data_IF_627039531954
#
_entry.id   IF_627039531954
#
_cell.length_a   1.000
_cell.length_b   1.000
_cell.length_c   1.000
_cell.angle_alpha   90.00
_cell.angle_beta   90.00
_cell.angle_gamma   90.00
#
_symmetry.space_group_name_H-M   'P 1'
#
loop_
_entity.id
_entity.type
_entity.pdbx_description
1 polymer ?
#
# COMPACT_ATOMS: atom_id res chain seq x y z
N UNK A 1 3.14 3.10 19.14
CA UNK A 1 4.04 2.80 18.51
C UNK A 1 4.31 3.45 16.64
N UNK A 2 3.30 3.31 16.41
CA UNK A 2 3.18 3.20 14.58
C UNK A 2 3.31 4.85 14.52
N UNK A 3 3.23 6.10 14.74
CA UNK A 3 3.13 7.30 14.63
C UNK A 3 4.80 7.95 14.11
N UNK A 4 5.14 6.96 15.75
CA UNK A 4 6.98 7.78 15.73
C UNK A 4 7.96 6.60 14.01
N UNK A 5 6.97 5.31 13.72
CA UNK A 5 7.81 4.74 12.81
C UNK A 5 7.76 5.35 11.84
N UNK A 6 6.51 6.23 11.44
CA UNK A 6 6.25 6.90 10.51
C UNK A 6 7.04 8.18 10.05
N UNK A 7 6.79 8.52 11.16
CA UNK A 7 7.85 10.01 11.21
C UNK A 7 9.59 9.00 10.62
N UNK A 8 9.99 8.64 11.49
CA UNK A 8 11.43 7.70 11.06
C UNK A 8 11.68 7.16 9.45
N UNK A 9 10.69 7.06 8.99
CA UNK A 9 10.43 6.64 7.34
C UNK A 9 10.75 8.14 6.95
N UNK A 10 10.44 9.08 7.13
CA UNK A 10 9.77 10.77 6.75
C UNK A 10 11.55 11.11 6.57
N UNK A 11 11.94 10.61 7.39
CA UNK A 11 13.48 11.40 7.89
C UNK A 11 14.61 10.55 7.26
N UNK A 12 13.95 9.39 7.28
CA UNK A 12 15.09 8.39 5.95
C UNK A 12 14.82 9.17 4.79
N UNK A 13 13.80 9.38 4.06
CA UNK A 13 13.70 10.53 2.85
C UNK A 13 14.41 11.38 2.55
N UNK A 14 14.27 11.97 4.14
CA UNK A 14 15.33 13.61 4.08
C UNK A 14 16.56 13.80 3.99
N UNK A 15 17.17 12.16 4.59
CA UNK A 15 18.48 11.84 4.68
C UNK A 15 18.74 11.71 3.38
N UNK A 16 17.92 10.97 2.55
CA UNK A 16 18.48 10.48 1.02
C UNK A 16 18.41 11.64 -0.01
N UNK A 17 17.71 12.38 0.51
CA UNK A 17 17.52 13.63 -0.66
C UNK A 17 19.09 14.89 -0.68
N UNK A 18 19.64 14.46 0.90
CA UNK A 18 21.00 15.16 1.32
C UNK A 18 22.19 14.23 0.58
N UNK A 19 21.80 13.29 -0.38
CA UNK A 19 23.29 12.63 -0.59
C UNK A 19 23.16 13.00 -1.82
N UNK A 20 24.32 13.22 -2.29
CA UNK A 20 24.95 13.17 -3.97
C UNK A 20 24.08 11.92 -4.86
N UNK A 21 24.87 11.14 -4.39
CA UNK A 21 23.92 10.14 -5.89
C UNK A 21 22.66 9.59 -5.36
N UNK A 22 21.28 9.93 -4.94
CA UNK A 22 20.77 10.38 -4.98
C UNK A 22 19.69 11.26 -5.82
N UNK A 23 18.93 10.57 -6.45
CA UNK A 23 17.51 11.87 -7.25
C UNK A 23 16.48 11.54 -6.51
N UNK A 24 16.24 13.10 -6.27
CA UNK A 24 15.22 13.72 -5.04
C UNK A 24 13.67 13.69 -5.81
N UNK A 25 13.81 13.67 -7.00
CA UNK A 25 12.81 13.71 -8.48
C UNK A 25 12.16 12.07 -8.45
N UNK A 26 13.23 11.15 -7.67
CA UNK A 26 12.50 9.78 -8.33
C UNK A 26 12.37 8.55 -7.34
N UNK A 27 12.18 9.07 -6.06
CA UNK A 27 12.03 8.33 -4.57
C UNK A 27 11.40 7.77 -4.67
N UNK A 28 10.90 6.42 -4.87
CA UNK A 28 9.42 5.10 -4.37
C UNK A 28 10.31 4.96 -2.70
N UNK A 29 8.82 4.48 -2.69
CA UNK A 29 8.99 3.62 -1.45
C UNK A 29 8.34 2.37 -1.38
N UNK A 30 8.86 1.19 -0.43
CA UNK A 30 7.99 -0.28 -0.56
C UNK A 30 8.16 -0.98 0.85
N UNK A 31 7.76 -1.87 1.11
CA UNK A 31 7.76 -2.65 2.64
C UNK A 31 6.85 -3.97 2.60
N UNK A 32 6.96 -4.64 3.08
CA UNK A 32 6.22 -5.92 3.71
C UNK A 32 5.92 -5.85 5.05
N UNK A 33 4.58 -6.38 5.22
CA UNK A 33 3.65 -6.67 5.88
C UNK A 33 4.00 -4.81 7.00
N UNK A 34 4.16 -5.25 7.73
CA UNK A 34 4.16 -4.02 8.95
C UNK A 34 5.03 -2.96 7.63
N UNK A 35 6.01 -3.19 7.50
CA UNK A 35 6.67 -1.88 6.32
C UNK A 35 5.73 -1.94 5.18
N UNK A 36 4.72 -2.80 5.01
CA UNK A 36 3.83 -2.60 4.03
C UNK A 36 2.42 -1.09 4.24
N UNK A 37 1.94 -1.56 5.54
CA UNK A 37 1.44 -0.45 6.41
C UNK A 37 2.32 0.96 6.46
N UNK A 38 3.59 0.93 6.66
CA UNK A 38 4.22 2.19 7.00
C UNK A 38 4.53 2.70 5.73
N UNK A 39 4.56 1.92 4.31
CA UNK A 39 4.76 2.23 2.77
C UNK A 39 3.52 3.32 2.32
N UNK A 40 2.43 2.67 3.27
CA UNK A 40 0.89 3.44 3.07
C UNK A 40 1.13 5.14 3.67
N UNK A 41 1.05 4.76 5.03
CA UNK A 41 1.45 6.09 5.83
C UNK A 41 2.21 7.05 5.29
N UNK A 42 3.50 6.56 4.53
CA UNK A 42 4.38 7.63 4.73
C UNK A 42 3.86 8.29 2.99
N UNK A 43 3.98 7.27 2.08
CA UNK A 43 2.87 7.89 1.14
C UNK A 43 1.59 8.89 0.95
N UNK A 44 1.07 8.23 1.96
CA UNK A 44 -0.52 9.32 1.90
C UNK A 44 0.20 10.34 3.01
N UNK A 45 1.35 10.61 3.15
CA UNK A 45 1.65 11.88 4.14
C UNK A 45 3.50 12.71 3.37
N UNK A 46 3.35 12.29 2.80
CA UNK A 46 4.97 12.39 2.55
C UNK A 46 4.82 13.02 0.80
N UNK A 47 4.77 13.32 0.16
CA UNK A 47 4.52 13.78 -1.55
C UNK A 47 6.08 13.67 -1.85
N UNK A 48 7.08 13.90 -1.31
CA UNK A 48 8.44 13.46 -1.98
C UNK A 48 8.23 12.01 -2.18
N UNK A 49 7.06 11.01 -2.30
CA UNK A 49 7.67 9.90 -2.63
C UNK A 49 6.62 9.86 -3.88
N UNK A 50 7.32 9.46 -4.79
CA UNK A 50 6.89 9.78 -6.94
C UNK A 50 6.78 8.17 -6.99
N UNK A 51 6.55 7.33 -6.25
CA UNK A 51 6.06 5.94 -6.37
C UNK A 51 5.71 5.14 -5.67
N UNK A 52 5.10 3.73 -4.79
CA UNK A 52 4.65 3.20 -3.48
C UNK A 52 4.46 1.94 -3.99
N UNK A 53 4.80 0.97 -3.21
CA UNK A 53 4.84 -0.22 -3.25
C UNK A 53 4.50 -1.13 -2.03
N UNK A 54 3.16 -1.03 -1.06
CA UNK A 54 3.07 -1.60 -0.17
C UNK A 54 2.87 -3.21 -0.54
N UNK A 55 3.21 -4.53 0.25
CA UNK A 55 2.36 -5.56 0.32
C UNK A 55 2.16 -6.19 1.70
N UNK A 56 1.22 -6.90 1.47
CA UNK A 56 0.46 -7.81 2.80
C UNK A 56 0.24 -6.58 4.05
N UNK A 57 0.16 -5.89 3.88
CA UNK A 57 0.12 -4.78 5.02
C UNK A 57 -0.37 -3.64 4.94
N UNK A 58 -1.49 -2.82 5.36
CA UNK A 58 -2.04 -1.52 5.08
C UNK A 58 -2.68 -1.08 4.16
N UNK A 59 -3.87 -2.50 4.40
CA UNK A 59 -5.40 -2.09 3.28
C UNK A 59 -6.13 -1.78 4.10
N UNK A 60 -6.33 -0.90 5.12
CA UNK A 60 -7.23 -0.45 6.03
C UNK A 60 -8.25 -1.35 6.19
N UNK A 61 -9.36 -0.73 7.06
CA UNK A 61 -10.76 -1.49 7.56
C UNK A 61 -10.60 -2.68 8.23
N UNK A 62 -9.07 -2.99 9.17
CA UNK A 62 -8.55 -3.70 9.75
C UNK A 62 -9.96 -3.53 10.92
N UNK A 63 -10.96 -3.12 11.46
CA UNK A 63 -11.59 -2.39 12.78
C UNK A 63 -12.67 -2.58 12.57
N UNK A 64 -13.02 -3.43 10.81
CA UNK A 64 -14.47 -3.85 10.36
C UNK A 64 -14.35 -4.98 10.48
N UNK A 65 -15.39 -5.64 10.42
CA UNK A 65 -15.89 -7.40 10.33
C UNK A 65 -16.01 -7.73 8.91
N UNK A 66 -14.96 -8.90 8.70
CA UNK A 66 -15.37 -9.53 7.73
C UNK A 66 -16.64 -9.91 7.20
N UNK A 67 -17.20 -9.73 5.97
CA UNK A 67 -18.31 -10.08 5.13
C UNK A 67 -18.74 -11.69 5.49
N UNK A 68 -19.98 -11.94 6.38
CA UNK A 68 -19.97 -13.47 6.60
C UNK A 68 -19.28 -13.93 7.68
N UNK A 69 -18.01 -13.00 8.77
CA UNK A 69 -17.71 -13.34 9.68
C UNK A 69 -17.79 -12.16 11.58
N UNK A 70 -18.87 -12.38 11.60
CA UNK A 70 -19.13 -11.50 12.99
C UNK A 70 -17.64 -11.89 13.98
N UNK A 71 -17.37 -10.79 14.70
CA UNK A 71 -16.19 -10.63 15.19
C UNK A 71 -14.97 -10.83 14.80
N UNK A 72 -14.69 -10.58 13.70
CA UNK A 72 -13.60 -10.52 13.13
C UNK A 72 -12.38 -9.46 13.19
N UNK A 73 -13.48 -8.39 13.54
CA UNK A 73 -12.69 -7.04 13.39
C UNK A 73 -11.77 -7.00 14.48
N UNK A 74 -10.31 -6.39 14.17
CA UNK A 74 -9.10 -6.28 14.80
C UNK A 74 -9.36 -5.27 16.38
N UNK A 75 -9.03 -5.86 17.33
CA UNK A 75 -9.88 -4.96 18.41
C UNK A 75 -8.34 -3.89 18.53
N UNK A 76 -8.71 -2.09 18.70
CA UNK A 76 -8.01 -1.71 19.10
C UNK A 76 -8.27 -1.32 20.92
N UNK A 77 -6.96 -0.54 21.80
CA UNK A 77 -7.23 -0.66 22.91
C UNK A 77 -7.46 1.40 22.60
N UNK A 78 -7.92 1.94 23.68
CA UNK A 78 -8.51 3.13 23.69
C UNK A 78 -9.28 3.70 22.49
N UNK A 79 -9.69 4.74 22.11
CA UNK A 79 -10.89 5.48 21.50
C UNK A 79 -10.08 4.95 20.14
N UNK A 80 -11.65 3.94 19.33
CA UNK A 80 -11.71 3.71 18.02
C UNK A 80 -11.84 4.74 17.33
N UNK A 81 -12.73 5.63 17.36
CA UNK A 81 -12.92 6.88 16.42
C UNK A 81 -11.80 7.38 16.20
N UNK A 82 -10.82 7.80 17.36
CA UNK A 82 -9.40 8.16 16.50
C UNK A 82 -8.60 7.76 16.29
N UNK A 83 -8.71 6.46 16.61
CA UNK A 83 -7.59 5.63 16.19
C UNK A 83 -7.88 5.09 14.05
N UNK A 84 -8.93 5.54 14.20
CA UNK A 84 -9.45 5.44 12.89
C UNK A 84 -9.15 6.67 11.42
N UNK A 85 -9.37 7.84 12.66
CA UNK A 85 -8.75 8.96 11.77
C UNK A 85 -7.62 9.25 12.01
N UNK A 86 -6.71 9.07 12.62
CA UNK A 86 -5.31 9.25 12.96
C UNK A 86 -4.05 8.29 12.31
N UNK A 87 -4.53 6.80 11.99
CA UNK A 87 -3.37 5.58 12.04
C UNK A 87 -4.53 4.07 11.60
N UNK A 88 -5.34 4.03 11.44
CA UNK A 88 -5.77 2.86 10.41
C UNK A 88 -5.83 3.37 9.01
N UNK A 89 -5.45 2.15 7.97
CA UNK A 89 -5.20 2.47 6.72
C UNK A 89 -5.77 3.07 5.83
N UNK A 90 -6.97 3.33 5.97
CA UNK A 90 -7.90 3.90 5.23
C UNK A 90 -8.13 5.96 5.54
N UNK A 91 -7.39 6.17 6.78
CA UNK A 91 -6.95 7.59 6.22
C UNK A 91 -6.06 8.22 5.90
N UNK A 92 -5.07 7.03 5.28
CA UNK A 92 -3.96 7.26 4.98
C UNK A 92 -4.00 6.92 3.08
N UNK A 93 -4.69 5.98 3.17
CA UNK A 93 -5.01 5.17 1.44
C UNK A 93 -5.64 6.41 0.78
N UNK A 94 -6.39 6.95 0.98
CA UNK A 94 -6.89 8.34 0.69
C UNK A 94 -6.32 9.28 0.23
N UNK A 95 -5.29 9.40 0.85
CA UNK A 95 -4.30 10.56 0.75
C UNK A 95 -3.02 10.36 -0.42
N UNK A 96 -3.11 9.18 -0.56
CA UNK A 96 -2.10 8.83 -1.81
C UNK A 96 -2.12 9.61 -3.24
N UNK A 97 -1.31 10.40 -3.20
CA UNK A 97 -0.89 11.19 -5.08
C UNK A 97 0.07 10.63 -5.62
N UNK A 98 0.55 9.56 -5.22
CA UNK A 98 1.43 9.52 -6.09
C UNK A 98 1.00 7.66 -6.68
N UNK A 99 1.60 7.48 -8.10
CA UNK A 99 1.19 5.84 -8.73
C UNK A 99 1.56 4.61 -7.49
N UNK A 100 0.48 3.99 -7.31
CA UNK A 100 0.57 2.56 -5.77
C UNK A 100 0.19 1.72 -6.82
N UNK A 101 1.20 0.48 -6.49
CA UNK A 101 0.97 -0.99 -6.74
C UNK A 101 1.20 -1.83 -5.14
N UNK A 102 -0.29 -2.30 -4.86
CA UNK A 102 -0.17 -3.05 -3.75
C UNK A 102 -0.07 -4.13 -4.04
N UNK A 103 1.05 -5.10 -3.35
CA UNK A 103 1.38 -6.53 -3.89
C UNK A 103 0.31 -7.32 -2.79
N UNK A 104 -0.63 -8.40 -3.27
CA UNK A 104 -1.32 -9.20 -1.83
C UNK A 104 -1.31 -10.18 -2.33
N UNK A 105 -1.80 -11.47 -1.17
CA UNK A 105 -2.09 -12.73 -1.31
C UNK A 105 -3.44 -12.78 -0.96
N UNK A 106 -4.37 -13.91 -1.41
CA UNK A 106 -5.52 -14.08 -1.67
C UNK A 106 -6.01 -14.79 -0.18
N UNK A 107 -5.08 -15.26 0.40
CA UNK A 107 -5.45 -15.95 1.77
C UNK A 107 -4.88 -15.23 3.18
N UNK A 108 -4.35 -13.87 2.69
CA UNK A 108 -3.09 -13.33 3.61
C UNK A 108 -4.51 -12.82 5.05
N UNK A 109 -4.46 -12.86 6.07
CA UNK A 109 -5.11 -12.94 7.41
C UNK A 109 -4.45 -11.12 7.48
N UNK A 110 -3.43 -10.96 6.99
CA UNK A 110 -2.67 -9.62 7.63
C UNK A 110 -3.21 -8.80 6.52
N UNK A 111 -3.49 -8.51 5.42
CA UNK A 111 -4.42 -7.99 5.08
C UNK A 111 -5.23 -8.52 4.15
N UNK A 112 -6.01 -8.78 4.32
CA UNK A 112 -7.39 -9.73 3.76
C UNK A 112 -7.74 -8.93 2.64
N UNK A 113 -7.98 -9.39 1.60
CA UNK A 113 -8.11 -9.40 0.09
C UNK A 113 -9.20 -8.03 -0.47
N UNK A 114 -10.46 -8.46 0.69
CA UNK A 114 -11.82 -7.69 0.05
C UNK A 114 -11.38 -6.17 0.71
N UNK A 115 -10.52 -6.11 2.11
CA UNK A 115 -10.07 -4.96 3.00
C UNK A 115 -9.24 -4.31 1.42
N UNK A 116 -8.42 -5.14 0.91
CA UNK A 116 -7.39 -4.29 -0.08
C UNK A 116 -7.82 -3.81 -1.27
N UNK A 117 -8.64 -4.58 -1.51
CA UNK A 117 -9.69 -3.84 -2.61
C UNK A 117 -10.61 -2.52 -1.99
N UNK A 118 -10.62 -2.66 -0.85
CA UNK A 118 -11.48 -1.92 0.02
C UNK A 118 -10.92 -0.52 -0.05
N UNK A 119 -9.25 -0.54 0.58
CA UNK A 119 -8.94 0.31 0.48
C UNK A 119 -8.17 0.94 -0.35
N UNK A 120 -7.54 0.16 -1.46
CA UNK A 120 -7.39 0.85 -3.06
C UNK A 120 -8.03 1.38 -3.89
N UNK A 121 -9.50 1.02 -3.62
CA UNK A 121 -10.18 1.83 -4.05
C UNK A 121 -10.46 3.55 -3.88
N UNK A 122 -9.89 3.42 -2.25
CA UNK A 122 -10.03 4.95 -1.78
C UNK A 122 -8.94 5.65 -2.41
N UNK A 123 -7.79 5.16 -3.12
CA UNK A 123 -6.21 5.62 -3.38
C UNK A 123 -6.94 6.76 -4.68
N UNK A 124 -6.69 8.29 -4.66
CA UNK A 124 -7.55 9.29 -5.56
C UNK A 124 -5.97 9.74 -6.31
N UNK A 125 -6.27 8.21 -7.44
CA UNK A 125 -4.87 8.40 -8.50
C UNK A 125 -5.12 7.26 -9.44
N UNK A 126 -4.94 7.92 -10.55
CA UNK A 126 -5.32 6.74 -12.00
C UNK A 126 -4.73 5.23 -11.91
N UNK A 127 -3.14 5.85 -11.66
CA UNK A 127 -2.41 4.78 -12.30
C UNK A 127 -2.07 4.01 -10.18
N UNK A 128 -3.47 3.57 -10.14
CA UNK A 128 -3.28 2.32 -9.12
C UNK A 128 -3.83 0.74 -9.37
N UNK A 129 -2.93 -0.19 -8.99
CA UNK A 129 -3.07 -1.53 -9.23
C UNK A 129 -2.60 -2.56 -7.76
N UNK A 130 -3.68 -3.36 -8.62
CA UNK A 130 -3.82 -4.46 -7.73
C UNK A 130 -2.86 -5.99 -8.10
N UNK A 131 -1.85 -6.71 -7.02
CA UNK A 131 -1.57 -7.69 -7.45
C UNK A 131 -1.53 -9.19 -6.62
N UNK A 132 -2.01 -10.08 -6.80
CA UNK A 132 -2.43 -11.20 -5.97
C UNK A 132 -1.67 -12.55 -5.79
N UNK A 133 -0.81 -13.07 -5.00
CA UNK A 133 -0.47 -14.40 -5.27
C UNK A 133 -1.58 -15.11 -4.94
N UNK A 134 -1.86 -15.85 -5.88
CA UNK A 134 -3.36 -16.93 -5.73
C UNK A 134 -2.84 -17.71 -4.68
N UNK A 135 -3.91 -18.16 -3.96
CA UNK A 135 -3.89 -19.29 -3.04
C UNK A 135 -2.73 -19.76 -1.74
N UNK A 136 -2.01 -17.86 -1.80
CA UNK A 136 -0.88 -18.00 -1.07
C UNK A 136 -1.34 -16.98 0.69
N UNK A 137 -0.94 -17.28 1.97
CA UNK A 137 -0.91 -16.20 2.58
C UNK A 137 0.44 -15.58 3.04
N UNK A 138 0.24 -14.76 3.02
CA UNK A 138 1.46 -13.57 3.96
C UNK A 138 2.98 -13.65 2.92
N UNK A 139 2.60 -14.39 1.28
CA UNK A 139 3.95 -14.55 0.96
C UNK A 139 3.77 -14.57 -0.75
N UNK A 140 4.68 -14.36 -1.88
CA UNK A 140 4.53 -13.95 -3.10
C UNK A 140 5.23 -15.31 -3.76
N UNK A 141 4.89 -15.33 -4.70
CA UNK A 141 5.65 -16.28 -5.85
C UNK A 141 6.52 -15.19 -6.27
N UNK A 142 7.25 -15.18 -7.19
CA UNK A 142 8.73 -14.79 -8.14
C UNK A 142 8.02 -13.70 -8.90
N UNK A 143 6.76 -14.45 -9.85
CA UNK A 143 6.17 -13.62 -11.03
C UNK A 143 5.08 -12.71 -10.24
N UNK A 144 5.03 -12.87 -8.86
CA UNK A 144 4.03 -11.80 -8.21
C UNK A 144 4.73 -10.41 -7.92
N UNK A 145 5.68 -10.84 -7.38
CA UNK A 145 7.08 -10.45 -6.24
C UNK A 145 7.92 -9.15 -7.63
N UNK A 146 8.12 -9.77 -8.68
CA UNK A 146 8.77 -8.78 -9.93
C UNK A 146 7.79 -7.53 -9.97
N UNK A 147 6.77 -7.82 -10.02
CA UNK A 147 5.61 -6.56 -10.27
C UNK A 147 6.08 -5.31 -9.74
N UNK A 148 6.32 -5.28 -8.59
CA UNK A 148 7.07 -4.02 -7.54
C UNK A 148 8.41 -3.74 -8.48
N UNK A 149 9.30 -3.68 -8.56
CA UNK A 149 10.18 -3.61 -9.41
C UNK A 149 9.80 -3.16 -10.76
N UNK A 150 9.01 -3.84 -11.44
CA UNK A 150 8.52 -3.58 -12.76
C UNK A 150 7.68 -1.91 -12.70
N UNK A 151 6.44 -1.90 -11.65
CA UNK A 151 6.30 -1.06 -10.89
C UNK A 151 7.05 0.70 -10.69
N UNK A 152 8.03 0.51 -10.16
CA UNK A 152 9.35 1.75 -10.13
C UNK A 152 10.18 1.87 -10.99
N UNK A 153 10.14 0.84 -12.14
CA UNK A 153 11.25 0.60 -13.44
C UNK A 153 10.23 1.80 -14.40
N UNK A 154 8.75 1.67 -14.22
CA UNK A 154 7.73 2.14 -15.59
C UNK A 154 7.87 4.18 -14.55
N UNK A 155 7.87 3.89 -13.50
CA UNK A 155 7.30 5.40 -12.99
C UNK A 155 8.40 6.15 -12.12
N UNK A 156 9.62 5.74 -12.02
CA UNK A 156 10.62 6.50 -11.65
C UNK A 156 11.70 6.38 -12.58
N UNK A 157 12.05 5.18 -13.22
CA UNK A 157 12.79 5.26 -14.26
C UNK A 157 12.60 5.62 -16.06
N UNK A 158 11.19 4.96 -16.04
CA UNK A 158 10.95 5.59 -17.27
C UNK A 158 11.35 4.70 -18.37
N UNK A 159 11.24 3.14 -18.02
CA UNK A 159 12.17 2.36 -18.67
C UNK A 159 11.20 1.59 -18.94
N UNK A 160 9.84 1.38 -18.75
CA UNK A 160 8.92 0.52 -19.43
C UNK A 160 7.30 1.36 -19.60
N UNK A 161 7.09 0.43 -20.67
CA UNK A 161 5.27 0.93 -20.08
C UNK A 161 4.45 0.10 -19.71
N UNK A 162 3.88 0.06 -18.80
CA UNK A 162 2.78 -1.44 -18.28
C UNK A 162 1.48 -1.22 -18.76
N UNK A 163 1.16 -2.54 -19.10
CA UNK A 163 -0.10 -3.04 -19.84
C UNK A 163 -1.56 -2.05 -18.96
N UNK A 164 -2.45 -1.25 -20.24
CA UNK A 164 -3.56 -1.04 -20.07
C UNK A 164 -4.26 -1.99 -18.44
N UNK A 165 -4.84 -1.54 -17.96
CA UNK A 165 -5.91 -2.28 -16.80
C UNK A 165 -7.10 -2.40 -17.58
N UNK A 166 -7.65 -4.18 -17.91
CA UNK A 166 -8.09 -4.75 -18.75
C UNK A 166 -9.69 -4.75 -18.89
N UNK A 167 -10.18 -4.33 -19.28
CA UNK A 167 -11.63 -3.77 -19.34
C UNK A 167 -12.65 -5.04 -19.44
N UNK A 168 -13.38 -5.18 -18.17
CA UNK A 168 -14.10 -6.43 -17.92
C UNK A 168 -16.21 -6.36 -18.17
N UNK A 169 -16.34 -7.01 -18.93
CA UNK A 169 -18.02 -7.01 -18.90
C UNK A 169 -18.50 -8.16 -18.76
N UNK A 170 -19.59 -7.67 -17.66
CA UNK A 170 -20.11 -8.58 -17.51
C UNK A 170 -21.35 -9.24 -18.09
N UNK A 171 -21.84 -10.26 -18.92
CA UNK A 171 -22.99 -10.17 -19.53
C UNK A 171 -23.60 -11.29 -18.97
N UNK A 172 -24.82 -10.52 -18.21
CA UNK A 172 -25.97 -11.36 -17.60
C UNK A 172 -26.80 -11.96 -18.08
#
# INVERSE_FOLDING_TARGET
>A
MQGRLTIGCRRGITFLEQQAEVDAERIGILGHSMGGRLTCLVAGTDKRVKAASPSVGGSGFLQTDLWGLPGSARRVSGDLKLFQKTLAGQAYLSRIECPILFLSATNDFNAPLDFVERGMALVPHDQKRTVYAVHLNHRFTPEADVSRQLWFDAHLNSRLELPQTPETELLL
#
